data_IF_961927701705
#
_entry.id   IF_961927701705
#
_cell.length_a   1.000
_cell.length_b   1.000
_cell.length_c   1.000
_cell.angle_alpha   90.00
_cell.angle_beta   90.00
_cell.angle_gamma   90.00
#
_symmetry.space_group_name_H-M   'P 1'
#
loop_
_entity.id
_entity.type
_entity.pdbx_description
1 polymer ?
#
# COMPACT_ATOMS: atom_id res chain seq x y z
N UNK A 1 -3.48 -6.49 -16.40
CA UNK A 1 -3.41 -6.51 -14.69
C UNK A 1 -3.53 -5.49 -13.95
N UNK A 2 -4.11 -5.75 -12.05
CA UNK A 2 -4.12 -3.94 -11.74
C UNK A 2 -2.97 -3.88 -11.13
N UNK A 3 -2.51 -2.62 -10.56
CA UNK A 3 -1.58 -2.25 -10.38
C UNK A 3 -1.48 -2.01 -9.40
N UNK A 4 -0.11 -1.80 -8.28
CA UNK A 4 0.20 -1.27 -7.12
C UNK A 4 1.10 -0.35 -6.68
N UNK A 5 1.52 0.23 -6.07
CA UNK A 5 1.84 1.16 -5.48
C UNK A 5 2.41 1.29 -4.10
N UNK A 6 3.68 1.55 -3.83
CA UNK A 6 3.94 2.06 -2.21
C UNK A 6 4.37 3.49 -2.20
N UNK A 7 3.59 4.14 -1.36
CA UNK A 7 4.31 5.68 -1.52
C UNK A 7 4.59 5.58 -0.12
N UNK A 8 5.60 6.46 -0.22
CA UNK A 8 6.43 7.34 1.49
C UNK A 8 5.92 8.31 1.65
N UNK A 9 5.82 8.36 2.79
CA UNK A 9 5.00 9.71 3.33
C UNK A 9 5.95 10.06 4.68
N UNK A 10 6.63 11.53 4.35
CA UNK A 10 7.46 11.97 5.51
C UNK A 10 7.09 12.84 6.06
N UNK A 11 6.68 13.29 7.56
CA UNK A 11 6.42 15.13 7.55
C UNK A 11 5.04 15.13 8.11
N UNK A 12 4.33 14.10 8.15
CA UNK A 12 2.83 13.87 8.50
C UNK A 12 2.86 14.18 9.88
N UNK A 13 2.26 15.56 10.38
CA UNK A 13 1.89 15.85 11.40
C UNK A 13 1.51 15.10 12.70
N UNK A 14 0.78 14.10 12.17
CA UNK A 14 0.04 13.11 12.92
C UNK A 14 1.20 11.60 13.11
N UNK A 15 2.07 11.54 12.48
CA UNK A 15 3.12 10.57 12.62
C UNK A 15 4.37 10.80 13.17
N UNK A 16 4.16 10.33 14.66
CA UNK A 16 5.21 10.24 15.60
C UNK A 16 6.52 9.59 15.35
N UNK A 17 6.72 8.55 14.01
CA UNK A 17 7.66 7.78 13.47
C UNK A 17 8.28 8.99 12.52
N UNK A 18 7.84 10.05 12.07
CA UNK A 18 8.03 11.02 10.60
C UNK A 18 8.36 10.37 9.50
N UNK A 19 8.09 8.96 9.43
CA UNK A 19 8.01 8.01 7.88
C UNK A 19 7.44 6.94 7.86
N UNK A 20 5.90 6.90 7.33
CA UNK A 20 5.56 5.84 6.61
C UNK A 20 4.82 5.92 5.67
N UNK A 21 4.66 4.29 5.23
CA UNK A 21 4.33 4.30 4.14
C UNK A 21 2.81 3.36 3.82
N UNK A 22 2.03 4.37 2.11
CA UNK A 22 0.88 3.72 1.89
C UNK A 22 0.79 2.89 0.52
N UNK A 23 0.57 1.35 1.20
CA UNK A 23 0.21 0.46 -0.15
C UNK A 23 -1.02 0.67 -0.62
N UNK A 24 -0.79 1.09 -2.01
CA UNK A 24 -2.15 1.12 -3.05
C UNK A 24 -2.36 0.32 -3.82
N UNK A 25 -3.73 -0.43 -3.83
CA UNK A 25 -3.83 -1.28 -4.68
C UNK A 25 -4.69 -0.93 -5.65
N UNK A 26 -4.86 -1.17 -6.69
CA UNK A 26 -6.15 -0.33 -7.79
C UNK A 26 -7.01 -1.29 -7.30
N UNK A 27 -8.58 -0.49 -7.70
CA UNK A 27 -9.44 -1.26 -7.39
C UNK A 27 -10.88 -0.38 -8.37
N UNK A 28 -10.94 -0.23 -9.63
CA UNK A 28 -11.93 0.18 -10.62
C UNK A 28 -11.43 1.77 -10.54
N UNK A 29 -11.95 2.61 -10.37
CA UNK A 29 -11.56 3.78 -10.86
C UNK A 29 -11.24 4.88 -9.04
N UNK A 30 -10.36 4.32 -8.09
CA UNK A 30 -9.59 3.89 -7.10
C UNK A 30 -8.76 3.29 -6.75
N UNK A 31 -7.94 3.61 -5.86
CA UNK A 31 -7.19 2.60 -4.76
C UNK A 31 -7.56 2.26 -3.53
N UNK A 32 -7.59 1.28 -3.20
CA UNK A 32 -7.06 0.57 -1.67
C UNK A 32 -6.48 0.65 -1.50
N UNK A 33 -6.17 1.39 0.26
CA UNK A 33 -5.05 1.66 0.57
C UNK A 33 -4.87 1.33 1.66
N UNK A 34 -3.30 1.00 2.58
CA UNK A 34 -3.18 0.95 3.66
C UNK A 34 -2.18 1.57 4.40
N UNK A 35 -1.94 2.20 5.30
CA UNK A 35 -1.08 2.85 6.10
C UNK A 35 -0.11 1.23 6.59
N UNK A 36 1.33 1.34 6.50
CA UNK A 36 2.29 0.32 6.89
C UNK A 36 3.53 1.01 7.45
N UNK A 37 4.03 0.76 8.42
CA UNK A 37 4.96 1.66 9.47
C UNK A 37 6.49 1.59 8.54
N UNK A 38 6.31 -0.44 7.98
CA UNK A 38 7.74 -0.43 6.91
C UNK A 38 7.82 -1.16 5.83
N UNK A 39 8.37 -1.07 4.66
CA UNK A 39 8.11 -1.69 3.20
C UNK A 39 7.89 -3.68 3.93
N UNK A 40 7.03 -4.09 3.16
CA UNK A 40 6.82 -5.61 3.12
C UNK A 40 8.11 -5.89 2.72
N UNK A 41 8.19 -6.88 3.98
CA UNK A 41 9.86 -7.79 3.41
C UNK A 41 8.96 -9.48 3.18
N UNK A 42 9.19 -9.55 2.06
CA UNK A 42 9.25 -11.14 1.83
C UNK A 42 9.67 -12.66 2.84
N UNK A 43 8.74 -12.83 3.25
CA UNK A 43 8.83 -13.95 4.77
C UNK A 43 9.06 -13.20 5.68
N UNK A 44 8.97 -11.96 5.62
CA UNK A 44 8.69 -10.93 6.80
C UNK A 44 7.75 -11.26 8.13
N UNK A 45 8.16 -10.87 9.08
CA UNK A 45 7.27 -10.85 10.27
C UNK A 45 5.72 -9.87 9.85
N UNK A 46 4.55 -10.43 10.06
CA UNK A 46 3.83 -9.49 9.98
C UNK A 46 3.47 -8.04 10.70
N UNK A 47 3.41 -6.91 9.80
CA UNK A 47 2.90 -5.99 10.77
C UNK A 47 1.56 -5.22 10.59
N UNK A 48 1.40 -4.17 11.10
CA UNK A 48 -0.17 -3.16 10.92
C UNK A 48 -0.30 -2.81 9.57
N UNK A 49 -1.38 -3.20 9.06
CA UNK A 49 -2.01 -2.64 8.26
C UNK A 49 -3.61 -1.51 8.39
N UNK A 50 -3.48 -0.64 8.65
CA UNK A 50 -4.22 0.72 9.01
C UNK A 50 -4.93 1.05 7.43
N UNK A 51 -6.47 0.63 7.05
CA UNK A 51 -6.67 0.86 6.85
C UNK A 51 -7.05 2.40 5.89
N UNK A 52 -7.04 3.10 5.12
CA UNK A 52 -7.28 4.57 5.07
C UNK A 52 -8.32 5.01 3.45
N UNK A 53 -8.94 6.27 3.79
CA UNK A 53 -9.36 6.77 2.54
C UNK A 53 -8.77 6.21 1.16
N UNK A 54 -9.75 6.31 0.40
CA UNK A 54 -9.52 5.62 -1.26
C UNK A 54 -8.27 6.51 -1.70
N UNK A 55 -7.34 6.12 -2.19
CA UNK A 55 -6.43 7.05 -3.12
C UNK A 55 -7.17 7.14 -4.67
N UNK A 56 -6.62 8.02 -5.31
CA UNK A 56 -6.80 8.53 -6.92
C UNK A 56 -5.72 7.68 -7.48
N UNK A 57 -6.14 7.09 -8.36
CA UNK A 57 -5.54 6.12 -9.33
C UNK A 57 -4.13 7.43 -9.73
N UNK A 58 -3.84 8.44 -9.92
CA UNK A 58 -2.99 9.48 -10.22
C UNK A 58 -1.43 9.48 -9.15
N UNK A 59 -1.77 8.40 -8.17
CA UNK A 59 -0.52 8.10 -6.91
C UNK A 59 -0.16 6.90 -7.37
N UNK A 60 -0.59 6.16 -8.62
CA UNK A 60 0.02 5.05 -9.01
C UNK A 60 0.95 4.86 -10.04
N UNK A 61 1.25 6.41 -10.84
CA UNK A 61 2.21 7.35 -11.37
C UNK A 61 3.66 7.78 -10.68
N UNK A 62 4.83 7.47 -11.46
CA UNK A 62 5.94 8.54 -10.98
C UNK A 62 5.32 9.76 -10.23
N UNK A 63 5.20 10.01 -9.02
CA UNK A 63 4.99 10.84 -8.44
C UNK A 63 5.34 11.73 -7.21
N UNK A 64 5.79 12.64 -7.03
CA UNK A 64 6.75 12.95 -5.57
C UNK A 64 5.33 14.12 -5.63
N UNK A 65 4.83 14.78 -4.17
CA UNK A 65 3.98 16.22 -3.93
C UNK A 65 3.98 16.26 -2.67
N UNK A 66 3.65 17.67 -2.44
CA UNK A 66 2.90 17.69 -0.98
C UNK A 66 1.73 17.20 -0.79
N UNK A 67 1.54 17.06 0.59
CA UNK A 67 0.19 16.32 0.59
C UNK A 67 -0.43 17.53 1.38
N UNK A 68 -1.98 18.29 0.86
CA UNK A 68 -3.08 19.41 0.95
C UNK A 68 -2.81 19.64 2.68
N UNK A 69 -2.63 20.70 3.15
CA UNK A 69 -2.97 20.94 4.55
C UNK A 69 -1.96 21.40 5.26
N UNK A 70 -0.92 20.97 4.60
CA UNK A 70 0.76 20.86 5.51
C UNK A 70 0.61 19.07 6.06
N UNK A 71 0.28 18.62 5.78
CA UNK A 71 0.54 17.33 5.88
C UNK A 71 1.71 16.06 5.49
N UNK A 72 2.52 17.37 5.36
CA UNK A 72 4.19 16.73 4.60
C UNK A 72 4.00 16.72 3.04
N UNK A 73 4.80 15.34 3.03
CA UNK A 73 5.22 14.51 1.89
C UNK A 73 4.90 13.43 0.85
N UNK A 74 4.47 13.09 -0.27
CA UNK A 74 4.07 11.49 -0.44
C UNK A 74 4.72 11.55 -1.97
N UNK A 75 5.51 10.40 -1.80
CA UNK A 75 6.46 10.11 -3.29
C UNK A 75 5.78 8.69 -3.37
N UNK A 76 6.06 8.19 -4.41
CA UNK A 76 6.08 7.27 -5.19
C UNK A 76 7.40 6.15 -5.03
N UNK A 77 8.12 5.15 -3.80
CA UNK A 77 9.03 4.86 -4.02
C UNK A 77 8.87 3.37 -4.46
N UNK A 78 7.83 2.66 -4.96
CA UNK A 78 7.74 1.41 -5.39
C UNK A 78 6.54 1.11 -5.81
N UNK A 79 6.45 0.29 -7.20
CA UNK A 79 5.34 0.21 -7.96
C UNK A 79 5.26 -1.43 -8.45
N UNK A 80 4.46 -2.02 -9.10
CA UNK A 80 4.16 -3.06 -10.25
C UNK A 80 2.99 -3.19 -10.18
N UNK A 81 2.70 -4.68 -10.55
CA UNK A 81 1.33 -5.46 -10.93
C UNK A 81 0.99 -6.58 -10.45
N UNK A 82 -0.15 -7.04 -9.97
CA UNK A 82 -0.73 -7.93 -9.45
C UNK A 82 -1.72 -8.96 -9.93
N UNK A 83 -2.47 -10.05 -8.98
CA UNK A 83 -3.33 -11.04 -9.55
C UNK A 83 -4.26 -11.43 -8.45
N UNK A 84 -5.21 -11.61 -8.74
CA UNK A 84 -6.51 -11.79 -7.97
C UNK A 84 -7.38 -10.69 -7.72
N UNK A 85 -8.57 -11.05 -6.71
CA UNK A 85 -9.59 -9.99 -6.85
C UNK A 85 -9.49 -9.74 -5.41
N UNK A 86 -9.83 -8.07 -5.26
CA UNK A 86 -9.96 -7.48 -3.79
C UNK A 86 -11.28 -7.66 -3.81
N UNK A 87 -11.46 -8.21 -1.97
CA UNK A 87 -12.63 -8.41 -1.78
C UNK A 87 -13.91 -7.38 -1.77
N UNK A 88 -15.25 -7.71 -2.16
CA UNK A 88 -16.14 -6.67 -2.42
C UNK A 88 -16.15 -6.36 -1.17
N UNK A 89 -16.35 -6.73 0.10
CA UNK A 89 -16.03 -6.48 1.59
C UNK A 89 -15.35 -5.91 2.31
N UNK A 90 -15.21 -4.32 2.27
CA UNK A 90 -13.53 -4.38 2.83
C UNK A 90 -13.03 -4.71 4.37
N UNK A 91 -14.02 -5.50 5.13
CA UNK A 91 -13.09 -6.03 6.22
C UNK A 91 -12.95 -7.77 6.14
N UNK A 92 -13.22 -8.36 4.94
CA UNK A 92 -12.68 -9.47 4.27
C UNK A 92 -11.31 -9.52 4.12
N UNK A 93 -10.49 -10.62 4.12
CA UNK A 93 -9.06 -10.71 4.07
C UNK A 93 -8.52 -10.20 2.68
N UNK A 94 -7.73 -9.67 2.06
CA UNK A 94 -6.93 -9.26 0.72
C UNK A 94 -5.70 -10.61 1.27
N UNK A 95 -6.11 -11.54 -0.35
CA UNK A 95 -5.08 -12.21 -0.75
C UNK A 95 -4.71 -12.70 -2.05
N UNK A 96 -3.53 -11.56 -2.49
CA UNK A 96 -3.14 -11.60 -3.77
C UNK A 96 -1.55 -11.61 -4.27
N UNK A 97 -1.14 -11.91 -5.51
CA UNK A 97 -0.08 -12.38 -5.77
C UNK A 97 0.35 -11.13 -6.81
N UNK A 98 1.88 -10.47 -5.98
CA UNK A 98 2.40 -9.39 -6.50
C UNK A 98 3.15 -10.02 -7.44
N UNK A 99 3.25 -9.65 -8.78
CA UNK A 99 3.54 -10.49 -9.95
C UNK A 99 5.70 -9.91 -10.52
N UNK A 100 5.46 -8.38 -10.16
CA UNK A 100 6.69 -8.06 -10.70
C UNK A 100 6.84 -6.68 -10.19
N UNK A 101 7.84 -5.81 -10.84
CA UNK A 101 8.06 -4.72 -10.07
C UNK A 101 9.35 -5.05 -8.70
N UNK A 102 9.02 -3.92 -7.26
CA UNK A 102 10.26 -4.22 -6.95
C UNK A 102 9.20 -4.99 -5.61
N UNK A 103 8.21 -5.03 -5.33
CA UNK A 103 7.42 -6.31 -4.41
C UNK A 103 7.03 -7.63 -4.95
N UNK A 104 7.30 -8.92 -4.84
CA UNK A 104 6.63 -9.57 -5.19
C UNK A 104 6.69 -10.95 -4.15
N UNK A 105 5.61 -11.65 -4.78
CA UNK A 105 5.08 -12.88 -3.95
C UNK A 105 3.31 -13.11 -3.58
N UNK A 106 3.16 -13.64 -2.46
CA UNK A 106 1.66 -13.38 -2.18
C UNK A 106 1.16 -12.38 -1.14
N UNK A 107 0.32 -11.36 -1.16
CA UNK A 107 0.17 -9.90 -0.11
C UNK A 107 -1.04 -10.87 0.46
N UNK A 108 -1.15 -10.33 1.50
CA UNK A 108 -2.06 -10.99 2.39
C UNK A 108 -2.54 -9.57 3.50
N UNK A 109 -3.26 -9.71 3.38
CA UNK A 109 -3.44 -8.53 4.41
C UNK A 109 -5.16 -9.07 5.55
N UNK A 110 -4.29 -9.62 6.57
CA UNK A 110 -5.89 -10.12 7.56
C UNK A 110 -5.75 -9.38 8.72
N UNK A 111 -7.33 -9.19 9.55
CA UNK A 111 -7.03 -8.90 10.92
C UNK A 111 -6.34 -7.58 11.28
N UNK A 112 -6.04 -6.77 10.32
CA UNK A 112 -4.92 -5.77 10.90
C UNK A 112 -3.99 -5.82 10.42
N UNK A 113 -3.49 -6.93 10.30
CA UNK A 113 -1.89 -7.00 9.79
C UNK A 113 -1.59 -7.41 8.34
N UNK A 114 -0.53 -7.02 7.47
CA UNK A 114 0.11 -7.34 6.10
C UNK A 114 0.77 -8.13 6.52
N UNK A 115 1.22 -9.49 5.55
CA UNK A 115 2.55 -9.89 5.32
C UNK A 115 2.62 -10.05 3.92
N UNK A 116 3.82 -10.39 3.47
CA UNK A 116 4.30 -10.75 2.51
C UNK A 116 5.03 -12.01 1.95
N UNK A 117 4.69 -13.17 1.37
CA UNK A 117 5.07 -14.76 1.88
C UNK A 117 5.34 -15.16 0.25
N UNK A 118 6.41 -15.92 0.21
CA UNK A 118 6.34 -16.76 -1.06
C UNK A 118 5.15 -17.61 -1.52
N UNK A 119 5.24 -17.52 -2.91
CA UNK A 119 4.32 -17.92 -4.03
C UNK A 119 4.51 -19.51 -3.84
#
# INVERSE_FOLDING_TARGET
MARYSLLRHTDAPDDPSGCHFDLLLEDGDACRTWRLQTVPSLGGRPQAAVPLTRHRLVWLEPRSAAVSGGRGWAERVMAGHFQGQLPHNPTDPVDLSLLDGDLRGQLRIKQGLCSLRRT
#
